data_IF_000430813564
#
_entry.id   IF_000430813564
#
_cell.length_a   1.000
_cell.length_b   1.000
_cell.length_c   1.000
_cell.angle_alpha   90.00
_cell.angle_beta   90.00
_cell.angle_gamma   90.00
#
_symmetry.space_group_name_H-M   'P 1'
#
loop_
_entity.id
_entity.type
_entity.pdbx_description
1 polymer ?
#
# COMPACT_ATOMS: atom_id res chain seq x y z
N UNK A 1 -24.93 -6.96 4.81
CA UNK A 1 -23.84 -6.74 4.27
C UNK A 1 -22.58 -7.31 5.46
N UNK A 2 -22.01 -8.39 5.56
CA UNK A 2 -21.11 -9.02 6.77
C UNK A 2 -20.13 -8.20 6.81
N UNK A 3 -19.99 -7.24 8.05
CA UNK A 3 -18.97 -6.40 8.55
C UNK A 3 -17.60 -7.13 8.96
N UNK A 4 -17.65 -8.72 8.86
CA UNK A 4 -16.64 -9.58 9.28
C UNK A 4 -15.77 -9.53 7.62
N UNK A 5 -16.39 -10.05 7.16
CA UNK A 5 -15.48 -10.50 5.20
C UNK A 5 -14.41 -8.92 5.40
N UNK A 6 -15.17 -7.82 5.25
CA UNK A 6 -14.89 -6.63 4.91
C UNK A 6 -13.77 -6.11 6.11
N UNK A 7 -13.84 -6.43 7.10
CA UNK A 7 -12.29 -6.16 8.02
C UNK A 7 -11.10 -7.13 7.72
N UNK A 8 -11.97 -8.24 7.63
CA UNK A 8 -10.62 -9.61 7.28
C UNK A 8 -10.02 -9.24 5.66
N UNK A 9 -10.43 -8.97 4.96
CA UNK A 9 -10.36 -8.32 3.54
C UNK A 9 -9.24 -7.09 3.83
N UNK A 10 -9.41 -5.85 5.09
CA UNK A 10 -8.74 -5.23 5.13
C UNK A 10 -7.40 -5.26 6.18
N UNK A 11 -7.63 -6.53 7.01
CA UNK A 11 -6.35 -6.86 7.32
C UNK A 11 -5.27 -7.44 6.88
N UNK A 12 -5.72 -8.56 5.80
CA UNK A 12 -5.39 -9.22 4.71
C UNK A 12 -4.40 -8.13 3.79
N UNK A 13 -5.06 -7.01 3.80
CA UNK A 13 -3.87 -5.86 2.51
C UNK A 13 -3.20 -5.50 3.67
N UNK A 14 -3.77 -5.28 4.83
CA UNK A 14 -2.83 -4.83 6.15
C UNK A 14 -1.54 -5.52 6.18
N UNK A 15 -1.53 -6.45 6.58
CA UNK A 15 -0.49 -8.03 6.16
C UNK A 15 0.50 -7.99 5.47
N UNK A 16 0.36 -7.62 3.80
CA UNK A 16 1.07 -7.98 2.52
C UNK A 16 1.92 -6.79 3.02
N UNK A 17 1.39 -5.62 2.93
CA UNK A 17 2.14 -4.66 3.36
C UNK A 17 3.27 -4.25 4.15
N UNK A 18 3.03 -4.88 5.15
CA UNK A 18 4.03 -5.02 6.62
C UNK A 18 4.74 -5.99 5.95
N UNK A 19 4.49 -7.54 5.58
CA UNK A 19 4.84 -8.47 5.50
C UNK A 19 6.66 -8.13 4.06
N UNK A 20 5.75 -7.43 3.09
CA UNK A 20 6.43 -6.82 2.41
C UNK A 20 8.05 -6.00 3.01
N UNK A 21 7.51 -5.35 3.98
CA UNK A 21 8.89 -4.02 4.67
C UNK A 21 9.38 -5.42 5.22
N UNK A 22 8.46 -5.86 6.33
CA UNK A 22 9.51 -6.70 7.07
C UNK A 22 10.63 -7.32 6.36
N UNK A 23 9.91 -8.25 5.18
CA UNK A 23 10.88 -8.67 4.20
C UNK A 23 12.13 -8.06 3.17
N UNK A 24 11.69 -6.85 2.93
CA UNK A 24 13.02 -5.79 2.26
C UNK A 24 13.94 -5.27 3.03
N UNK A 25 13.59 -4.94 4.40
CA UNK A 25 14.67 -4.32 5.15
C UNK A 25 14.60 -5.12 6.83
N UNK A 26 14.81 -6.66 5.87
CA UNK A 26 15.51 -7.59 7.39
C UNK A 26 14.41 -7.11 8.73
N UNK A 27 13.40 -6.88 8.86
CA UNK A 27 12.50 -6.38 10.09
C UNK A 27 12.01 -7.77 10.85
N UNK A 28 11.69 -7.45 12.15
CA UNK A 28 10.86 -8.73 12.84
C UNK A 28 9.77 -7.59 12.88
N UNK A 29 8.60 -8.61 13.38
CA UNK A 29 7.41 -8.01 14.39
C UNK A 29 7.68 -7.27 15.46
N UNK A 30 8.70 -7.12 16.02
CA UNK A 30 8.68 -6.49 16.84
C UNK A 30 8.93 -5.23 16.57
N UNK A 31 9.52 -4.43 15.28
CA UNK A 31 9.76 -3.47 14.76
C UNK A 31 8.42 -2.89 13.85
N UNK A 32 7.60 -3.67 13.38
CA UNK A 32 6.07 -3.16 12.90
C UNK A 32 5.39 -4.60 13.04
N UNK A 33 3.91 -4.16 13.29
CA UNK A 33 3.01 -4.52 13.28
C UNK A 33 1.70 -3.78 12.65
N UNK A 34 0.55 -4.61 12.09
CA UNK A 34 -0.90 -3.71 11.78
C UNK A 34 -1.56 -2.86 13.27
N UNK A 35 -2.07 -2.14 12.51
CA UNK A 35 -2.93 -1.71 13.27
C UNK A 35 -4.44 -2.39 13.93
N UNK A 36 -4.55 -2.10 15.44
CA UNK A 36 -5.93 -2.85 15.63
C UNK A 36 -7.10 -2.30 14.80
N UNK A 37 -8.09 -2.68 15.54
CA UNK A 37 -9.42 -2.56 15.18
C UNK A 37 -10.21 -1.65 16.02
N UNK A 38 -9.89 -0.49 15.21
CA UNK A 38 -10.15 1.44 15.77
C UNK A 38 -9.95 1.95 16.60
N UNK A 39 -8.37 1.38 15.93
CA UNK A 39 -7.05 2.13 16.50
C UNK A 39 -6.83 3.22 15.64
N UNK A 40 -6.34 4.54 16.24
CA UNK A 40 -6.35 5.71 15.68
C UNK A 40 -4.67 5.50 15.04
N UNK A 41 -4.59 6.20 14.08
CA UNK A 41 -3.14 6.72 13.04
C UNK A 41 -3.18 5.75 12.17
N UNK A 42 -2.50 5.61 11.50
CA UNK A 42 -1.75 4.53 10.61
C UNK A 42 -1.90 3.31 10.58
N UNK A 43 -2.50 2.25 9.36
CA UNK A 43 -2.48 1.38 9.40
C UNK A 43 -1.17 -0.03 9.38
N UNK A 44 0.01 0.01 9.13
CA UNK A 44 0.57 -0.03 9.45
C UNK A 44 1.93 0.60 10.36
N UNK A 45 2.26 0.02 11.60
CA UNK A 45 2.77 0.87 12.22
C UNK A 45 3.80 0.39 12.63
N UNK A 46 5.03 1.59 12.47
CA UNK A 46 6.57 1.57 12.59
C UNK A 46 6.72 1.55 13.71
N UNK A 47 7.08 0.92 15.21
CA UNK A 47 7.52 0.12 16.22
C UNK A 47 9.26 0.96 16.58
N UNK A 48 9.89 0.58 15.27
CA UNK A 48 11.42 1.02 15.82
C UNK A 48 11.94 2.62 15.01
N UNK A 49 12.88 2.83 15.39
CA UNK A 49 13.33 3.91 14.50
C UNK A 49 14.25 3.63 13.41
N UNK A 50 14.61 2.06 13.78
CA UNK A 50 15.21 1.33 12.12
C UNK A 50 14.21 1.35 11.12
N UNK A 51 12.81 1.14 11.39
CA UNK A 51 12.08 0.62 10.60
C UNK A 51 11.00 1.98 10.46
N UNK A 52 11.15 3.02 11.04
CA UNK A 52 11.00 4.63 10.22
C UNK A 52 11.40 5.10 9.57
N UNK A 53 13.19 4.79 9.99
CA UNK A 53 13.58 5.23 8.90
C UNK A 53 14.04 4.52 7.71
N UNK A 54 13.98 3.48 7.80
CA UNK A 54 13.90 2.24 6.59
C UNK A 54 12.45 2.30 5.65
N UNK A 55 11.53 2.25 6.37
CA UNK A 55 10.45 3.12 5.41
C UNK A 55 9.73 3.91 5.65
N UNK A 56 10.03 4.92 5.03
CA UNK A 56 9.86 6.61 5.97
C UNK A 56 8.17 6.91 5.01
N UNK A 57 7.13 6.10 5.28
CA UNK A 57 5.98 6.60 4.49
C UNK A 57 4.80 5.79 5.77
N UNK A 58 3.75 7.06 5.63
CA UNK A 58 2.20 6.87 6.93
C UNK A 58 1.67 6.02 5.66
N UNK A 59 1.23 4.85 6.16
CA UNK A 59 0.32 3.87 5.52
C UNK A 59 -0.95 3.66 5.77
N UNK A 60 -1.93 3.76 4.93
CA UNK A 60 -2.98 3.63 4.68
C UNK A 60 -3.63 2.39 3.70
N UNK A 61 -4.49 1.16 4.51
CA UNK A 61 -4.87 0.31 3.83
C UNK A 61 -6.06 0.24 3.31
N UNK A 62 -6.68 0.49 1.92
CA UNK A 62 -7.77 0.29 1.28
C UNK A 62 -8.74 -0.48 0.58
N UNK A 63 -8.79 -1.77 0.87
CA UNK A 63 -9.43 -2.80 0.05
C UNK A 63 -11.41 -2.28 0.03
N UNK A 64 -11.46 -2.10 -0.86
CA UNK A 64 -13.04 -1.80 -1.58
C UNK A 64 -13.22 -1.63 -3.04
N UNK A 65 -14.54 -2.32 -3.62
CA UNK A 65 -15.09 -2.60 -4.59
C UNK A 65 -14.92 -1.49 -5.15
N UNK A 66 -15.35 -0.47 -4.60
CA UNK A 66 -15.69 1.36 -5.18
C UNK A 66 -14.70 1.81 -5.91
N UNK A 67 -13.47 1.14 -6.08
CA UNK A 67 -12.06 1.40 -6.47
C UNK A 67 -12.26 0.81 -8.01
N UNK A 68 -13.57 0.39 -8.76
CA UNK A 68 -13.58 -0.48 -9.77
C UNK A 68 -13.02 0.85 -10.82
N UNK A 69 -13.45 2.27 -11.32
CA UNK A 69 -13.16 3.12 -11.50
C UNK A 69 -11.23 3.10 -12.38
N UNK A 70 -10.75 3.08 -10.90
CA UNK A 70 -8.98 3.20 -10.76
C UNK A 70 -8.37 1.73 -11.37
N UNK A 71 -9.31 0.72 -10.82
CA UNK A 71 -8.76 -0.79 -11.85
C UNK A 71 -9.07 -0.63 -13.43
N UNK A 72 -10.22 -0.53 -13.57
CA UNK A 72 -10.15 -0.10 -14.83
C UNK A 72 -9.14 0.89 -16.07
N UNK A 73 -8.94 1.47 -15.13
CA UNK A 73 -8.09 2.74 -15.50
C UNK A 73 -6.65 2.19 -15.71
N UNK A 74 -6.24 1.63 -14.41
CA UNK A 74 -4.85 1.27 -14.24
C UNK A 74 -4.68 -0.06 -15.26
N UNK A 75 -5.81 -0.95 -15.78
CA UNK A 75 -5.69 -2.11 -16.61
C UNK A 75 -5.16 -1.96 -17.89
N UNK A 76 -6.38 -0.41 -18.00
CA UNK A 76 -6.20 0.10 -19.65
C UNK A 76 -4.80 0.61 -19.86
N UNK A 77 -3.93 1.27 -19.00
CA UNK A 77 -2.19 1.72 -18.99
C UNK A 77 -1.55 0.16 -19.24
N UNK A 78 -1.91 -0.68 -18.32
CA UNK A 78 -1.21 -2.31 -18.83
C UNK A 78 -1.29 -2.46 -20.37
N UNK A 79 -2.14 -2.16 -20.56
CA UNK A 79 -2.42 -2.92 -22.52
C UNK A 79 -2.05 -1.85 -22.94
N UNK A 80 -1.13 -0.65 -23.07
CA UNK A 80 -1.19 0.47 -24.06
C UNK A 80 0.53 -0.42 -24.92
N UNK A 81 1.29 -0.85 -24.25
CA UNK A 81 2.45 -1.69 -23.99
C UNK A 81 3.27 -2.56 -23.41
N UNK A 82 4.38 -2.58 -23.43
CA UNK A 82 5.33 -3.52 -22.62
C UNK A 82 5.90 -2.76 -21.36
N UNK A 83 5.60 -1.49 -21.67
CA UNK A 83 6.32 -0.85 -20.49
C UNK A 83 5.60 -1.44 -18.76
N UNK A 84 6.44 -0.88 -17.81
CA UNK A 84 5.61 -0.76 -16.50
C UNK A 84 4.65 0.31 -16.66
N UNK A 85 3.02 -0.66 -15.97
CA UNK A 85 2.02 0.64 -16.18
C UNK A 85 2.46 2.04 -15.05
N UNK A 86 1.87 2.87 -15.34
CA UNK A 86 1.63 4.27 -14.38
C UNK A 86 0.23 4.71 -14.86
N UNK A 87 -0.53 5.12 -13.57
CA UNK A 87 -1.60 5.55 -13.95
C UNK A 87 -1.62 7.08 -13.33
N UNK A 88 -1.64 8.02 -13.94
CA UNK A 88 -1.70 9.89 -13.04
C UNK A 88 -2.88 9.74 -12.94
N UNK A 89 -3.93 10.05 -12.07
CA UNK A 89 -5.01 10.44 -12.23
C UNK A 89 -5.05 11.72 -10.66
N UNK A 90 -6.31 13.12 -10.99
CA UNK A 90 -6.18 14.37 -10.25
C UNK A 90 -7.73 14.48 -10.21
N UNK A 91 -7.77 15.67 -9.33
CA UNK A 91 -9.53 15.41 -8.98
C UNK A 91 -9.39 16.90 -8.75
N UNK A 92 -10.64 18.12 -9.07
CA UNK A 92 -10.06 19.30 -8.87
C UNK A 92 -9.58 19.81 -7.59
N UNK A 93 -8.76 20.81 -7.48
CA UNK A 93 -8.26 21.41 -6.49
C UNK A 93 -7.19 20.61 -5.76
N UNK A 94 -6.79 19.48 -5.97
CA UNK A 94 -6.14 18.44 -5.83
C UNK A 94 -5.03 18.08 -6.13
N UNK A 95 -4.24 17.92 -5.89
CA UNK A 95 -2.43 17.46 -6.27
C UNK A 95 -2.94 15.65 -7.12
N UNK A 96 -2.10 16.00 -8.48
CA UNK A 96 -1.87 14.64 -8.78
C UNK A 96 -1.26 13.69 -8.04
N UNK A 97 -2.06 12.50 -8.37
CA UNK A 97 -1.20 11.29 -7.89
C UNK A 97 -0.85 10.36 -9.09
N UNK A 98 0.37 9.64 -8.73
CA UNK A 98 0.39 8.39 -9.49
C UNK A 98 0.77 7.20 -8.79
N UNK A 99 0.08 6.56 -9.56
CA UNK A 99 -0.68 5.37 -9.13
C UNK A 99 0.52 3.74 -9.83
N UNK A 100 1.52 3.13 -8.73
CA UNK A 100 1.71 2.01 -9.31
C UNK A 100 1.10 0.73 -9.05
N UNK A 101 1.50 -0.27 -8.96
CA UNK A 101 1.77 -1.45 -8.40
C UNK A 101 2.48 -1.71 -7.51
N UNK A 102 1.99 -2.41 -6.23
CA UNK A 102 2.58 -2.54 -5.17
C UNK A 102 3.56 -3.21 -5.31
N UNK A 103 4.04 -4.44 -6.17
CA UNK A 103 4.61 -4.57 -6.24
C UNK A 103 6.18 -3.70 -6.84
N UNK A 104 5.87 -2.88 -7.75
CA UNK A 104 6.37 -2.38 -8.53
C UNK A 104 7.06 -1.29 -7.81
N UNK A 105 6.38 -0.50 -6.67
CA UNK A 105 6.92 0.06 -5.97
C UNK A 105 7.98 -0.24 -4.75
N UNK A 106 7.62 -1.54 -4.12
CA UNK A 106 8.30 -2.10 -3.24
C UNK A 106 10.09 -2.67 -4.55
N UNK A 107 9.72 -2.59 -5.42
CA UNK A 107 10.92 -3.08 -6.42
C UNK A 107 11.55 -1.47 -6.53
N UNK A 108 11.18 -0.61 -6.40
CA UNK A 108 11.69 0.67 -6.71
C UNK A 108 12.65 1.05 -5.43
N UNK A 109 12.33 0.82 -4.10
CA UNK A 109 12.40 1.04 -3.09
C UNK A 109 13.67 0.16 -3.01
N UNK A 110 13.78 -1.00 -3.55
CA UNK A 110 14.91 -2.17 -3.20
C UNK A 110 15.84 -1.64 -4.12
N UNK A 111 15.84 -0.78 -5.38
CA UNK A 111 17.08 -0.24 -6.17
C UNK A 111 17.64 0.89 -5.58
N UNK A 112 16.34 1.61 -5.02
CA UNK A 112 17.18 2.86 -4.12
C UNK A 112 17.90 2.82 -2.98
N UNK A 113 18.01 1.28 -2.53
CA UNK A 113 18.69 1.35 -1.00
C UNK A 113 19.92 0.77 -1.68
#
# INVERSE_FOLDING_TARGET
MNNDSRKAKGRYLQNIVKDKIIKLFNLTNADIRTSNTGENGEDVKLLSLTAKRAFPYSVECKNAEQHIGLYKNFKQAKRHNHREPLLVIKKNREPALAIISLDHFFELIEKDD
#
